data_IF_398059622560
#
_entry.id   IF_398059622560
#
_cell.length_a   1.000
_cell.length_b   1.000
_cell.length_c   1.000
_cell.angle_alpha   90.00
_cell.angle_beta   90.00
_cell.angle_gamma   90.00
#
_symmetry.space_group_name_H-M   'P 1'
#
loop_
_entity.id
_entity.type
_entity.pdbx_description
1 polymer ?
#
# COMPACT_ATOMS: atom_id res chain seq x y z
N UNK A 1 26.45 8.90 0.73
CA UNK A 1 25.70 7.79 1.10
C UNK A 1 24.28 8.71 1.25
N UNK A 2 23.12 8.66 0.72
CA UNK A 2 22.05 9.04 0.87
C UNK A 2 21.17 8.51 2.00
N UNK A 3 20.23 8.60 3.09
CA UNK A 3 18.96 8.18 3.57
C UNK A 3 18.27 9.00 3.37
N UNK A 4 16.55 8.21 3.25
CA UNK A 4 15.59 9.31 4.26
C UNK A 4 14.27 8.75 3.44
N UNK A 5 13.25 9.62 3.60
CA UNK A 5 12.13 8.72 3.74
C UNK A 5 10.94 10.16 2.26
N UNK A 6 10.55 8.95 1.73
CA UNK A 6 9.98 9.30 0.84
C UNK A 6 8.09 8.43 1.17
N UNK A 7 7.35 9.72 1.11
CA UNK A 7 5.99 9.39 1.36
C UNK A 7 4.96 9.33 -0.10
N UNK A 8 4.70 8.26 -0.37
CA UNK A 8 3.82 7.87 -2.00
C UNK A 8 2.08 8.68 -1.81
N UNK A 9 1.89 9.47 -2.18
CA UNK A 9 0.65 9.91 -1.84
C UNK A 9 -0.04 9.65 -3.50
N UNK A 10 -1.28 9.68 -3.76
CA UNK A 10 -2.04 9.71 -5.21
C UNK A 10 -3.49 9.17 -5.04
N UNK A 11 -4.03 9.06 -6.02
CA UNK A 11 -5.68 8.54 -5.85
C UNK A 11 -5.50 7.25 -5.63
N UNK A 12 -6.70 7.03 -5.05
CA UNK A 12 -7.01 5.56 -4.84
C UNK A 12 -6.79 4.55 -6.31
N UNK A 13 -6.03 3.26 -6.74
CA UNK A 13 -6.19 2.42 -7.58
C UNK A 13 -5.25 3.01 -8.76
N UNK A 14 -4.66 4.44 -8.11
CA UNK A 14 -3.30 5.22 -8.81
C UNK A 14 -2.06 3.98 -9.13
N UNK A 15 -2.00 2.66 -8.94
CA UNK A 15 -1.03 1.88 -8.32
C UNK A 15 -0.07 2.05 -7.01
N UNK A 16 -0.01 2.69 -6.35
CA UNK A 16 1.08 3.23 -5.21
C UNK A 16 1.79 1.88 -4.51
N UNK A 17 0.71 1.35 -3.62
CA UNK A 17 1.17 -0.24 -3.33
C UNK A 17 1.78 -0.70 -4.13
N UNK A 18 1.38 -0.99 -5.68
CA UNK A 18 1.50 -1.91 -7.00
C UNK A 18 3.17 -1.53 -7.35
N UNK A 19 3.12 -0.30 -7.32
CA UNK A 19 4.95 0.78 -7.22
C UNK A 19 5.58 0.35 -6.23
N UNK A 20 5.45 0.34 -4.77
CA UNK A 20 6.12 -0.54 -3.86
C UNK A 20 6.89 -1.67 -4.05
N UNK A 21 5.58 -2.39 -3.98
CA UNK A 21 6.10 -4.15 -4.68
C UNK A 21 6.64 -4.15 -5.65
N UNK A 22 7.26 -3.43 -7.00
CA UNK A 22 7.93 -3.37 -8.18
C UNK A 22 9.05 -2.93 -7.75
N UNK A 23 9.11 -2.09 -6.77
CA UNK A 23 10.69 -1.67 -6.58
C UNK A 23 11.25 -2.41 -5.56
N UNK A 24 10.40 -3.11 -4.85
CA UNK A 24 11.32 -4.40 -3.65
C UNK A 24 11.04 -5.64 -4.67
N UNK A 25 10.60 -5.76 -5.54
CA UNK A 25 10.71 -6.89 -6.54
C UNK A 25 10.08 -8.00 -5.56
N UNK A 26 9.43 -7.36 -3.94
CA UNK A 26 8.67 -8.89 -3.44
C UNK A 26 7.63 -8.07 -2.90
N UNK A 27 6.43 -8.92 -2.89
CA UNK A 27 5.52 -8.53 -2.17
C UNK A 27 5.16 -8.15 -0.74
N UNK A 28 5.02 -7.05 0.00
CA UNK A 28 4.74 -7.02 1.06
C UNK A 28 3.43 -5.64 1.30
N UNK A 29 3.06 -5.34 0.16
CA UNK A 29 2.43 -3.79 0.29
C UNK A 29 0.98 -4.86 -0.65
N UNK A 30 -0.26 -4.51 0.17
CA UNK A 30 -1.89 -4.94 -0.24
C UNK A 30 -1.95 -4.57 -1.46
N UNK A 31 -2.22 -5.14 -2.55
CA UNK A 31 -2.72 -4.39 -3.78
C UNK A 31 -4.05 -5.57 -4.02
N UNK A 32 -4.98 -3.98 -4.34
CA UNK A 32 -6.36 -4.45 -4.33
C UNK A 32 -7.51 -3.58 -6.03
N UNK A 33 -8.04 -3.37 -6.73
CA UNK A 33 -8.75 -3.03 -7.19
C UNK A 33 -9.47 -2.11 -6.55
N UNK A 34 -10.36 -2.69 -5.42
CA UNK A 34 -11.17 -1.40 -4.33
C UNK A 34 -10.30 -0.28 -3.94
N UNK A 35 -11.12 0.04 -3.92
CA UNK A 35 -10.69 1.63 -3.06
C UNK A 35 -10.63 1.46 -1.64
N UNK A 36 -9.57 2.01 -1.19
CA UNK A 36 -8.92 2.45 0.35
C UNK A 36 -8.64 0.76 0.93
N UNK A 37 -8.06 0.17 -0.10
CA UNK A 37 -7.47 -0.95 0.19
C UNK A 37 -6.39 -0.98 1.63
N UNK A 38 -5.58 -0.20 1.60
CA UNK A 38 -4.50 0.21 2.12
C UNK A 38 -5.07 0.85 3.41
N UNK A 39 -5.34 0.49 4.61
CA UNK A 39 -4.98 1.13 5.55
C UNK A 39 -4.05 1.35 7.06
N UNK A 40 -3.03 0.90 6.72
CA UNK A 40 -1.90 0.98 7.49
C UNK A 40 -0.59 1.18 6.93
N UNK A 41 0.04 2.26 7.40
CA UNK A 41 1.45 2.50 6.65
C UNK A 41 2.34 1.51 6.51
N UNK A 42 2.45 0.76 5.44
CA UNK A 42 3.65 -0.10 5.33
C UNK A 42 4.93 1.11 4.74
N UNK A 43 6.11 0.54 5.50
CA UNK A 43 7.52 1.24 4.82
C UNK A 43 7.87 -0.28 4.03
N UNK A 44 8.49 0.42 3.36
CA UNK A 44 9.46 -0.17 2.06
C UNK A 44 11.12 0.05 2.24
N UNK A 45 11.78 -0.69 2.36
CA UNK A 45 13.31 -0.25 2.44
C UNK A 45 13.90 -0.88 0.64
N UNK A 46 14.29 0.66 0.42
CA UNK A 46 14.63 0.22 -1.26
C UNK A 46 16.14 0.80 -1.22
N UNK A 47 17.16 -0.18 -1.10
CA UNK A 47 18.84 0.13 -1.85
C UNK A 47 19.33 0.83 -3.24
N UNK A 48 19.80 1.70 -3.41
CA UNK A 48 20.01 2.49 -4.46
C UNK A 48 21.68 2.75 -4.75
N UNK A 49 22.56 1.88 -4.87
CA UNK A 49 23.73 1.33 -4.66
C UNK A 49 23.48 1.91 -3.09
N UNK A 50 24.79 2.90 -2.76
CA UNK A 50 25.03 3.16 -1.30
C UNK A 50 23.75 4.26 -0.73
N UNK A 51 22.55 4.55 -1.62
CA UNK A 51 21.57 5.38 -0.82
C UNK A 51 20.60 4.56 -0.07
N UNK A 52 19.92 4.63 0.84
CA UNK A 52 18.78 3.84 0.96
C UNK A 52 17.47 4.73 1.30
N UNK A 53 16.58 4.31 0.30
CA UNK A 53 15.22 4.86 0.03
C UNK A 53 14.20 4.22 0.97
N UNK A 54 13.38 4.82 2.03
CA UNK A 54 12.33 4.24 3.06
C UNK A 54 11.31 4.99 2.64
N UNK A 55 10.30 4.15 1.66
CA UNK A 55 9.07 4.51 0.95
C UNK A 55 7.93 4.48 2.95
N UNK A 56 7.01 5.16 2.62
CA UNK A 56 5.78 4.98 3.29
C UNK A 56 4.40 5.02 2.10
N UNK A 57 4.05 3.87 2.32
CA UNK A 57 3.01 3.61 1.53
C UNK A 57 1.68 4.39 2.19
N UNK A 58 1.10 5.28 2.01
CA UNK A 58 -0.36 6.13 2.66
C UNK A 58 -1.52 5.48 2.04
N UNK A 59 -2.38 5.44 2.36
CA UNK A 59 -4.11 5.14 2.28
C UNK A 59 -4.58 6.54 0.63
N UNK A 60 -4.87 6.15 -0.27
CA UNK A 60 -5.42 7.02 -1.17
C UNK A 60 -6.40 8.43 -0.56
N UNK A 61 -5.82 9.20 -1.19
CA UNK A 61 -6.38 10.43 -1.68
C UNK A 61 -8.17 10.50 -2.13
N UNK A 62 -9.08 10.54 -1.45
CA UNK A 62 -9.98 10.59 -1.79
C UNK A 62 -11.02 11.54 -1.23
N UNK A 63 -11.92 12.20 -2.11
CA UNK A 63 -13.31 13.19 -1.66
C UNK A 63 -14.24 12.15 -1.18
N UNK A 64 -14.72 11.96 -0.11
CA UNK A 64 -15.86 11.47 0.39
C UNK A 64 -16.07 12.07 2.17
N UNK A 65 -17.28 11.73 2.10
CA UNK A 65 -17.77 12.51 3.70
C UNK A 65 -18.02 11.75 4.83
N UNK A 66 -17.04 10.24 4.03
CA UNK A 66 -17.37 9.47 5.77
C UNK A 66 -15.91 9.57 6.16
N UNK A 67 -16.50 8.91 7.90
CA UNK A 67 -15.20 9.60 8.53
C UNK A 67 -14.26 8.87 8.64
N UNK A 68 -14.04 7.70 7.92
CA UNK A 68 -12.81 7.30 7.63
C UNK A 68 -12.10 8.00 6.41
N UNK A 69 -12.69 8.48 5.96
CA UNK A 69 -12.06 9.14 4.36
C UNK A 69 -11.41 10.27 5.25
N UNK A 70 -11.86 10.90 6.22
CA UNK A 70 -10.97 11.99 7.01
C UNK A 70 -9.83 11.77 7.58
N UNK A 71 -9.79 10.48 8.38
CA UNK A 71 -8.65 9.70 9.05
C UNK A 71 -7.93 9.62 7.81
N UNK A 72 -8.16 8.82 6.39
CA UNK A 72 -7.13 8.72 5.95
C UNK A 72 -6.55 10.12 5.22
N UNK A 73 -7.00 10.69 4.52
CA UNK A 73 -6.43 12.42 4.43
C UNK A 73 -5.49 12.58 5.84
N UNK A 74 -6.13 12.93 6.87
CA UNK A 74 -5.40 13.27 7.80
C UNK A 74 -4.18 12.51 8.10
N UNK A 75 -4.16 11.25 8.05
CA UNK A 75 -2.58 9.93 8.05
C UNK A 75 -1.74 10.50 6.64
N UNK A 76 -2.65 10.76 5.36
CA UNK A 76 -1.53 11.36 4.29
C UNK A 76 -0.85 12.93 4.54
N UNK A 77 -1.64 13.33 5.00
CA UNK A 77 -1.23 14.92 5.05
C UNK A 77 0.23 14.96 6.37
N UNK A 78 -0.04 14.04 7.55
CA UNK A 78 0.40 13.97 8.69
C UNK A 78 1.84 12.97 7.92
N UNK A 79 1.36 12.17 7.15
CA UNK A 79 3.33 11.64 6.46
C UNK A 79 3.84 12.66 5.60
N UNK A 80 3.12 13.79 5.04
CA UNK A 80 3.62 14.77 4.14
C UNK A 80 4.90 15.67 5.06
N UNK A 81 4.52 15.67 6.98
CA UNK A 81 5.11 16.54 7.23
C UNK A 81 6.41 16.13 8.39
N UNK A 82 6.53 14.36 7.20
CA UNK A 82 7.18 13.50 8.43
C UNK A 82 7.77 13.01 7.45
N UNK A 83 8.28 13.31 6.16
CA UNK A 83 9.36 12.66 4.93
C UNK A 83 9.76 13.82 3.90
N UNK A 84 10.76 13.46 3.65
CA UNK A 84 12.12 14.47 2.74
C UNK A 84 11.59 14.68 1.59
N UNK A 85 11.05 13.41 0.86
CA UNK A 85 10.25 13.55 -0.50
C UNK A 85 9.31 13.40 -0.75
N UNK A 86 8.10 13.75 -1.41
CA UNK A 86 6.71 12.96 -1.51
C UNK A 86 6.69 12.53 -3.08
N UNK A 87 6.06 11.40 -2.87
CA UNK A 87 6.12 10.62 -4.25
C UNK A 87 4.47 10.42 -4.57
N UNK A 88 4.38 11.76 -5.52
CA UNK A 88 2.98 11.74 -6.21
C UNK A 88 2.57 10.74 -7.25
N UNK A 89 1.78 9.66 -6.94
CA UNK A 89 1.62 8.89 -7.89
C UNK A 89 -0.07 9.31 -8.39
N UNK A 90 0.14 9.43 -9.98
CA UNK A 90 -1.12 9.78 -10.89
C UNK A 90 -1.35 8.44 -11.98
N UNK A 91 -2.37 7.68 -12.04
CA UNK A 91 -2.86 7.06 -13.28
C UNK A 91 -2.32 7.87 -14.49
N UNK A 92 -2.15 7.15 -15.77
CA UNK A 92 -2.16 8.34 -16.99
C UNK A 92 -3.44 8.67 -17.43
N UNK A 93 -4.73 7.90 -16.90
CA UNK A 93 -5.72 7.84 -17.18
C UNK A 93 -6.25 8.76 -16.07
N UNK A 94 -5.68 9.22 -14.73
CA UNK A 94 -6.20 10.25 -13.97
C UNK A 94 -6.39 11.93 -14.32
N UNK A 95 -7.43 12.22 -13.66
CA UNK A 95 -7.68 13.77 -14.39
C UNK A 95 -6.08 14.31 -13.33
N UNK A 96 -5.92 15.83 -13.69
CA UNK A 96 -4.98 16.68 -13.54
C UNK A 96 -5.51 17.51 -12.01
N UNK A 97 -6.60 17.36 -11.80
CA UNK A 97 -7.63 18.01 -10.70
C UNK A 97 -7.21 17.11 -9.72
N UNK A 98 -6.55 15.91 -9.40
CA UNK A 98 -6.11 15.14 -8.32
C UNK A 98 -4.70 15.69 -7.94
N UNK A 99 -3.88 16.54 -8.97
CA UNK A 99 -2.53 16.88 -8.23
C UNK A 99 -2.83 18.34 -7.99
N UNK A 100 -4.27 19.07 -8.78
CA UNK A 100 -3.84 19.89 -8.31
C UNK A 100 -4.83 20.40 -6.91
N UNK A 101 -5.73 19.49 -6.60
CA UNK A 101 -6.34 18.82 -4.79
C UNK A 101 -4.94 18.76 -4.21
N UNK A 102 -3.83 17.85 -4.42
CA UNK A 102 -2.48 17.81 -3.92
C UNK A 102 -1.63 19.38 -3.61
N UNK A 103 -1.97 19.91 -4.65
CA UNK A 103 -1.13 21.40 -4.30
C UNK A 103 -2.14 22.13 -3.31
N UNK A 104 -3.38 22.27 -3.45
CA UNK A 104 -3.82 22.76 -2.38
C UNK A 104 -3.49 22.60 -1.11
N UNK A 105 -2.82 21.47 -0.65
CA UNK A 105 -2.70 21.11 0.70
C UNK A 105 -1.13 21.64 1.03
N UNK A 106 -0.73 22.17 0.08
CA UNK A 106 0.67 23.24 0.18
C UNK A 106 1.73 22.31 0.99
N UNK A 107 1.86 21.45 0.14
CA UNK A 107 3.17 20.43 0.71
C UNK A 107 4.47 21.72 0.36
N UNK A 108 5.36 21.09 1.77
CA UNK A 108 6.51 21.62 2.05
C UNK A 108 8.03 21.33 1.76
N UNK A 109 7.79 19.86 1.27
CA UNK A 109 8.87 19.30 1.05
C UNK A 109 8.72 18.84 -0.74
N UNK A 110 9.84 18.86 -1.18
CA UNK A 110 9.91 18.54 -2.88
C UNK A 110 9.22 17.06 -2.84
N UNK A 111 8.77 17.18 -4.17
CA UNK A 111 8.13 16.39 -4.79
C UNK A 111 8.39 16.03 -6.08
N UNK A 112 7.93 14.76 -6.42
CA UNK A 112 8.24 13.98 -8.31
C UNK A 112 7.17 13.72 -7.92
N UNK A 113 6.40 13.82 -9.57
CA UNK A 113 5.26 13.15 -10.08
C UNK A 113 5.24 11.65 -10.85
N UNK A 114 4.96 10.75 -10.87
CA UNK A 114 4.88 9.42 -11.22
C UNK A 114 3.69 9.28 -12.01
N UNK A 115 3.41 9.28 -13.48
CA UNK A 115 2.68 9.11 -14.36
C UNK A 115 2.99 7.44 -14.71
N UNK A 116 2.34 6.82 -13.97
CA UNK A 116 1.80 5.42 -13.81
C UNK A 116 1.19 4.95 -15.01
N UNK A 117 1.30 3.51 -14.92
CA UNK A 117 0.12 2.59 -15.99
C UNK A 117 0.53 2.80 -17.33
N UNK A 118 2.01 3.60 -17.93
CA UNK A 118 1.99 4.05 -19.14
C UNK A 118 2.05 2.52 -20.11
N UNK A 119 2.07 2.04 -20.07
CA UNK A 119 2.21 0.59 -20.43
C UNK A 119 1.02 0.32 -21.53
N UNK A 120 -0.60 0.89 -20.28
CA UNK A 120 -1.90 0.84 -21.37
C UNK A 120 -2.46 1.94 -22.32
N UNK A 121 -1.41 3.10 -22.52
CA UNK A 121 -1.51 3.90 -23.14
C UNK A 121 -0.54 4.10 -24.41
N UNK A 122 -1.01 4.79 -25.28
CA UNK A 122 -0.49 5.32 -26.72
C UNK A 122 0.56 6.14 -26.51
N UNK A 123 1.44 6.57 -27.32
CA UNK A 123 2.52 7.33 -27.15
C UNK A 123 2.19 9.15 -27.48
N UNK A 124 0.87 8.80 -27.86
CA UNK A 124 0.30 10.39 -27.91
C UNK A 124 -0.77 10.74 -26.61
N UNK A 125 -1.44 9.44 -26.06
CA UNK A 125 -1.78 10.12 -24.71
C UNK A 125 -1.05 10.18 -23.97
N UNK A 126 0.26 9.67 -23.74
CA UNK A 126 1.47 9.80 -22.83
C UNK A 126 2.26 11.35 -23.04
N UNK A 127 2.01 12.13 -24.33
CA UNK A 127 2.53 13.51 -25.02
C UNK A 127 1.72 14.32 -24.56
N UNK A 128 0.28 14.48 -24.24
CA UNK A 128 -1.00 15.04 -24.06
C UNK A 128 -0.85 15.14 -22.79
N UNK A 129 -0.48 14.00 -21.57
CA UNK A 129 -0.87 13.70 -20.42
C UNK A 129 0.51 14.57 -19.61
N UNK A 130 1.90 14.37 -20.19
CA UNK A 130 2.84 15.67 -19.71
C UNK A 130 2.37 17.03 -20.14
N UNK A 131 2.05 17.15 -21.17
CA UNK A 131 1.67 18.56 -21.92
C UNK A 131 0.73 19.41 -20.52
N UNK A 132 -0.56 18.99 -20.71
CA UNK A 132 -1.41 18.59 -19.38
C UNK A 132 -0.65 19.31 -17.57
N UNK A 133 0.44 18.45 -17.18
CA UNK A 133 1.00 18.63 -16.34
C UNK A 133 2.50 19.84 -16.31
N UNK A 134 3.14 19.93 -17.56
CA UNK A 134 3.65 21.00 -17.87
C UNK A 134 3.29 22.16 -17.65
N UNK A 135 1.97 22.66 -17.18
CA UNK A 135 1.45 23.52 -16.85
C UNK A 135 1.85 24.30 -14.93
N UNK A 136 2.41 22.95 -14.57
CA UNK A 136 2.70 23.26 -12.96
C UNK A 136 3.88 22.83 -12.93
N UNK A 137 5.15 22.75 -13.88
CA UNK A 137 6.61 22.37 -13.76
C UNK A 137 7.55 23.37 -12.48
N UNK A 138 6.91 24.81 -12.38
CA UNK A 138 7.59 25.47 -11.05
C UNK A 138 7.46 24.87 -9.92
N UNK A 139 6.19 23.72 -10.01
CA UNK A 139 5.73 23.00 -8.41
C UNK A 139 6.30 21.91 -8.15
N UNK A 140 6.89 20.80 -8.97
CA UNK A 140 7.69 19.74 -9.05
C UNK A 140 8.88 19.33 -9.17
N UNK A 141 9.60 18.30 -9.08
CA UNK A 141 11.04 18.64 -9.08
C UNK A 141 11.50 17.63 -10.55
N UNK A 142 10.63 16.64 -11.08
CA UNK A 142 10.84 15.64 -12.24
C UNK A 142 9.36 14.83 -11.96
N UNK A 143 9.28 14.57 -13.46
CA UNK A 143 8.12 14.02 -13.94
C UNK A 143 8.78 12.94 -14.82
N UNK A 144 8.00 11.23 -13.84
CA UNK A 144 8.72 10.15 -14.38
C UNK A 144 7.20 9.33 -14.97
N UNK A 145 7.62 9.58 -16.15
CA UNK A 145 6.22 7.79 -16.80
C UNK A 145 7.07 6.54 -15.99
N UNK A 146 6.05 5.76 -15.95
CA UNK A 146 6.83 4.92 -14.98
C UNK A 146 5.62 3.43 -15.46
N UNK A 147 6.01 2.34 -15.77
CA UNK A 147 4.64 0.91 -15.55
C UNK A 147 5.34 0.39 -14.45
N UNK A 148 4.64 -0.34 -13.73
CA UNK A 148 4.99 -1.34 -12.70
C UNK A 148 5.49 -3.30 -13.31
N UNK A 149 4.70 -2.72 -14.85
CA UNK A 149 5.09 -4.53 -15.41
C UNK A 149 6.25 -4.56 -15.78
N UNK A 150 7.59 -3.27 -16.12
CA UNK A 150 8.66 -2.86 -16.50
C UNK A 150 9.65 -2.91 -15.97
N UNK A 151 10.77 -3.07 -15.36
CA UNK A 151 11.79 -3.33 -14.43
C UNK A 151 12.73 -1.81 -14.92
N UNK A 152 13.02 -1.70 -16.22
CA UNK A 152 13.35 -0.54 -16.94
C UNK A 152 13.38 1.14 -16.50
N UNK A 153 11.95 1.24 -16.04
CA UNK A 153 11.20 2.26 -15.00
C UNK A 153 11.90 2.25 -14.02
N UNK A 154 12.53 1.66 -12.68
CA UNK A 154 12.97 1.64 -11.76
C UNK A 154 14.15 2.37 -11.42
N UNK A 155 15.15 2.17 -12.06
CA UNK A 155 16.51 2.94 -11.70
C UNK A 155 16.64 4.36 -12.12
N UNK A 156 15.91 4.90 -13.24
CA UNK A 156 15.49 6.36 -13.50
C UNK A 156 14.86 7.14 -11.91
N UNK A 157 13.33 6.27 -11.48
CA UNK A 157 12.64 6.59 -10.33
C UNK A 157 13.54 6.97 -9.30
N UNK A 158 14.46 5.58 -9.11
CA UNK A 158 15.09 5.74 -7.72
C UNK A 158 16.47 7.00 -7.70
N UNK A 159 17.11 6.81 -9.27
CA UNK A 159 18.03 7.82 -8.92
C UNK A 159 17.59 9.31 -9.03
N UNK A 160 16.31 10.02 -9.25
CA UNK A 160 15.80 10.78 -9.40
C UNK A 160 15.49 11.55 -7.86
N UNK A 161 14.90 10.40 -7.22
CA UNK A 161 14.36 10.37 -5.80
C UNK A 161 15.96 10.30 -4.82
N UNK A 162 16.92 9.77 -5.35
CA UNK A 162 18.37 10.11 -4.56
C UNK A 162 18.88 11.23 -4.94
N UNK A 163 18.75 11.93 -5.82
CA UNK A 163 19.42 13.89 -5.67
C UNK A 163 18.87 14.65 -4.60
N UNK A 164 17.34 13.99 -4.27
CA UNK A 164 16.18 14.69 -3.30
C UNK A 164 16.97 14.56 -1.96
N UNK A 165 17.07 13.22 -2.03
CA UNK A 165 17.29 12.56 -0.70
C UNK A 165 18.59 13.73 0.54
N UNK A 166 18.17 13.52 1.43
CA UNK A 166 19.57 14.33 2.45
C UNK A 166 20.86 13.01 2.67
N UNK A 167 21.88 13.51 2.72
CA UNK A 167 22.87 13.05 3.51
C UNK A 167 22.70 12.87 4.53
N UNK A 168 22.39 11.07 4.94
CA UNK A 168 22.17 10.43 6.39
C UNK A 168 22.47 8.94 6.48
N UNK A 169 23.00 8.74 7.59
CA UNK A 169 23.39 7.43 7.46
C UNK A 169 21.98 6.61 7.68
N UNK A 170 22.14 4.94 7.27
CA UNK A 170 20.95 4.31 7.47
C UNK A 170 20.01 3.99 8.42
N UNK A 171 18.88 4.39 8.11
CA UNK A 171 17.71 4.00 9.36
C UNK A 171 17.40 2.93 9.92
N UNK A 172 18.00 2.05 8.71
CA UNK A 172 17.71 0.93 8.65
C UNK A 172 18.56 -0.04 8.65
N UNK A 173 18.63 -1.39 8.18
CA UNK A 173 19.74 -2.31 8.02
C UNK A 173 19.68 -2.43 6.10
N UNK A 174 20.37 -2.78 5.41
CA UNK A 174 20.54 -2.69 4.29
C UNK A 174 19.74 -3.97 3.76
N UNK A 175 19.90 -4.91 4.59
CA UNK A 175 19.10 -6.41 4.05
C UNK A 175 18.00 -6.10 4.59
N UNK A 176 17.11 -5.35 5.00
CA UNK A 176 15.81 -5.68 5.18
C UNK A 176 14.78 -4.84 4.29
N UNK A 177 13.78 -5.52 3.79
CA UNK A 177 13.09 -4.66 2.90
C UNK A 177 12.04 -3.95 3.49
N UNK A 178 11.71 -4.03 4.61
CA UNK A 178 10.47 -3.54 5.67
C UNK A 178 10.89 -4.35 7.32
N UNK A 179 10.68 -2.80 7.78
CA UNK A 179 10.43 -2.47 9.45
C UNK A 179 9.27 -3.25 9.67
N UNK A 180 8.43 -3.70 8.95
CA UNK A 180 7.24 -4.31 9.60
C UNK A 180 7.59 -5.60 9.98
N UNK A 181 6.42 -6.25 10.89
CA UNK A 181 6.61 -7.49 11.76
C UNK A 181 5.96 -8.20 10.11
N UNK A 182 6.58 -9.75 10.53
CA UNK A 182 5.47 -10.40 9.62
C UNK A 182 4.44 -10.98 9.96
N UNK A 183 3.96 -10.78 11.28
CA UNK A 183 2.56 -10.75 11.76
C UNK A 183 1.85 -9.52 10.69
N UNK A 184 2.47 -8.37 10.58
CA UNK A 184 2.05 -7.28 9.57
C UNK A 184 1.33 -7.36 8.02
N UNK A 185 2.33 -8.12 7.73
CA UNK A 185 2.59 -8.45 6.35
C UNK A 185 1.56 -9.94 6.01
N UNK A 186 1.76 -11.03 7.06
CA UNK A 186 0.45 -12.02 7.03
C UNK A 186 -0.73 -11.30 7.25
N UNK A 187 -1.04 -10.41 7.81
CA UNK A 187 -2.19 -9.23 8.11
C UNK A 187 -2.73 -9.18 6.92
N UNK A 188 -1.66 -8.29 6.37
CA UNK A 188 -2.09 -7.75 5.23
C UNK A 188 -2.67 -8.62 3.89
N UNK A 189 -1.84 -9.97 3.97
CA UNK A 189 -2.21 -11.13 2.62
C UNK A 189 -3.70 -11.72 2.93
N UNK A 190 -4.12 -11.72 4.30
CA UNK A 190 -5.43 -12.21 4.42
C UNK A 190 -6.49 -11.50 4.12
N UNK A 191 -5.94 -9.74 4.71
CA UNK A 191 -6.92 -8.83 3.85
C UNK A 191 -7.07 -8.77 3.04
N UNK A 192 -6.06 -8.92 1.82
CA UNK A 192 -6.05 -8.84 0.70
C UNK A 192 -7.28 -10.05 0.21
N UNK A 193 -6.88 -11.15 0.22
CA UNK A 193 -7.56 -12.18 0.38
C UNK A 193 -8.92 -12.23 -0.02
N UNK A 194 -9.44 -11.46 1.73
CA UNK A 194 -10.99 -10.80 1.74
C UNK A 194 -10.96 -9.77 0.76
N UNK A 195 -10.09 -8.94 0.19
CA UNK A 195 -10.83 -7.89 -0.76
C UNK A 195 -11.26 -8.48 -2.02
N UNK A 196 -10.17 -9.84 -2.54
CA UNK A 196 -10.32 -10.51 -3.93
C UNK A 196 -11.82 -11.31 -4.06
N UNK A 197 -12.22 -11.81 -2.90
CA UNK A 197 -12.86 -12.75 -2.42
C UNK A 197 -13.98 -12.57 -2.46
N UNK A 198 -14.71 -11.14 -1.64
CA UNK A 198 -16.01 -11.25 -1.40
C UNK A 198 -16.15 -9.60 -2.38
N UNK A 199 -17.60 -9.37 -2.47
CA UNK A 199 -17.76 -7.90 -3.17
C UNK A 199 -18.11 -6.92 -2.04
N UNK A 200 -18.64 -5.72 -2.95
CA UNK A 200 -19.29 -4.39 -2.05
C UNK A 200 -18.67 -4.11 -0.56
N UNK A 201 -19.32 -3.73 0.42
CA UNK A 201 -19.02 -2.96 1.48
C UNK A 201 -18.56 -3.87 2.20
N UNK A 202 -18.42 -5.62 2.46
CA UNK A 202 -17.92 -6.25 3.62
C UNK A 202 -16.34 -6.31 3.87
N UNK A 203 -15.63 -6.48 2.44
CA UNK A 203 -14.26 -6.29 3.19
C UNK A 203 -13.73 -5.22 3.86
N UNK A 204 -14.73 -3.92 4.18
CA UNK A 204 -14.36 -2.90 4.75
C UNK A 204 -15.04 -2.63 5.93
N UNK A 205 -15.61 -3.67 6.41
CA UNK A 205 -16.26 -3.97 7.92
C UNK A 205 -15.77 -5.05 8.37
N UNK A 206 -14.44 -5.52 8.06
CA UNK A 206 -13.12 -6.93 8.25
C UNK A 206 -12.18 -6.34 8.77
N UNK A 207 -11.39 -6.74 10.08
CA UNK A 207 -9.92 -6.33 10.32
C UNK A 207 -9.34 -7.76 10.69
N UNK A 208 -7.98 -7.78 10.43
CA UNK A 208 -7.64 -9.09 10.75
C UNK A 208 -6.80 -9.08 12.15
N UNK A 209 -6.53 -9.69 13.20
CA UNK A 209 -5.80 -10.00 14.05
C UNK A 209 -4.96 -11.87 14.14
N UNK A 210 -3.77 -11.55 13.75
CA UNK A 210 -2.90 -12.19 14.09
C UNK A 210 -2.73 -12.43 15.71
N UNK A 211 -2.82 -14.09 15.91
CA UNK A 211 -3.02 -14.31 17.71
C UNK A 211 -1.99 -15.39 17.94
N UNK A 212 -1.17 -15.98 17.26
CA UNK A 212 -0.47 -16.48 17.56
C UNK A 212 0.32 -17.07 15.54
N UNK A 213 1.94 -17.19 16.06
CA UNK A 213 2.38 -17.81 14.98
C UNK A 213 3.70 -18.71 15.20
N UNK A 214 3.80 -19.92 15.09
CA UNK A 214 4.74 -20.89 15.90
C UNK A 214 5.59 -21.47 13.97
N UNK A 215 6.73 -21.58 14.21
CA UNK A 215 7.37 -22.10 13.34
C UNK A 215 8.29 -23.61 13.50
N UNK A 216 8.02 -24.35 12.61
CA UNK A 216 8.41 -25.55 12.84
C UNK A 216 9.80 -25.99 11.64
N UNK A 217 10.85 -26.87 11.80
CA UNK A 217 11.59 -27.72 10.84
C UNK A 217 10.76 -27.25 9.39
N UNK A 218 9.41 -27.76 9.32
CA UNK A 218 8.62 -28.24 8.15
C UNK A 218 7.68 -27.35 7.78
N UNK A 219 7.18 -26.58 8.83
CA UNK A 219 5.65 -26.00 8.99
C UNK A 219 5.73 -24.68 10.20
N UNK A 220 4.84 -23.92 9.37
CA UNK A 220 4.45 -22.24 9.52
C UNK A 220 2.97 -22.42 9.42
N UNK A 221 3.01 -22.46 11.62
CA UNK A 221 1.20 -22.14 11.94
C UNK A 221 1.58 -20.76 12.02
N UNK A 222 -0.15 -20.34 11.97
CA UNK A 222 -0.76 -18.83 11.92
C UNK A 222 -2.41 -19.20 12.36
N UNK A 223 -2.27 -18.52 13.69
CA UNK A 223 -4.03 -18.64 13.86
C UNK A 223 -4.45 -17.39 13.91
N UNK A 224 -5.48 -16.62 12.83
CA UNK A 224 -5.64 -15.63 12.76
C UNK A 224 -7.28 -15.55 12.78
N UNK A 225 -7.73 -14.68 13.05
CA UNK A 225 -9.09 -14.00 13.33
C UNK A 225 -8.99 -12.75 12.69
N UNK A 226 -10.45 -13.20 11.62
CA UNK A 226 -11.11 -12.42 11.03
C UNK A 226 -12.16 -11.44 11.75
N UNK A 227 -12.01 -10.12 12.18
CA UNK A 227 -12.79 -9.53 13.03
C UNK A 227 -13.98 -8.68 12.52
N UNK A 228 -15.08 -8.39 12.37
CA UNK A 228 -16.50 -7.72 11.64
C UNK A 228 -17.35 -7.35 13.16
N UNK A 229 -18.85 -6.49 12.21
CA UNK A 229 -19.00 -5.72 13.41
C UNK A 229 -20.25 -6.55 13.76
N UNK A 230 -21.28 -7.59 12.65
CA UNK A 230 -22.37 -8.16 12.85
C UNK A 230 -22.39 -9.64 12.47
N UNK A 231 -23.45 -10.46 12.80
CA UNK A 231 -23.21 -11.61 12.93
C UNK A 231 -23.90 -12.28 11.22
N UNK A 232 -24.93 -11.01 10.59
CA UNK A 232 -24.64 -11.25 9.15
C UNK A 232 -23.37 -11.05 8.41
N UNK A 233 -22.54 -10.17 8.52
CA UNK A 233 -21.41 -10.18 8.05
C UNK A 233 -20.62 -11.13 8.35
N UNK A 234 -20.89 -11.91 9.22
CA UNK A 234 -19.70 -13.05 9.63
C UNK A 234 -20.81 -14.40 9.39
N UNK A 235 -21.75 -14.35 8.63
CA UNK A 235 -22.32 -15.25 8.00
C UNK A 235 -21.88 -15.36 6.69
N UNK A 236 -21.72 -13.85 5.99
CA UNK A 236 -21.65 -14.12 4.58
C UNK A 236 -19.72 -14.28 4.39
N UNK A 237 -18.76 -13.88 5.53
CA UNK A 237 -17.56 -14.52 6.02
C UNK A 237 -17.37 -16.05 5.84
N UNK A 238 -17.93 -16.67 6.36
CA UNK A 238 -18.05 -18.26 6.55
C UNK A 238 -18.43 -18.60 5.19
N UNK A 239 -19.93 -18.16 4.69
CA UNK A 239 -20.38 -18.68 3.59
C UNK A 239 -20.92 -19.88 4.00
N UNK A 240 -21.86 -20.54 2.85
CA UNK A 240 -22.90 -21.36 2.91
C UNK A 240 -21.60 -23.09 2.92
N UNK A 241 -21.87 -23.69 4.22
CA UNK A 241 -20.92 -24.72 4.29
C UNK A 241 -19.38 -24.42 4.59
N UNK A 242 -19.33 -23.06 5.03
CA UNK A 242 -17.63 -22.70 5.29
C UNK A 242 -17.06 -22.25 3.67
N UNK A 243 -17.91 -22.75 2.63
CA UNK A 243 -17.20 -22.23 1.16
C UNK A 243 -16.01 -21.02 1.66
N UNK A 244 -17.14 -20.12 1.82
CA UNK A 244 -16.18 -18.69 1.14
C UNK A 244 -14.86 -18.47 2.32
N UNK A 245 -14.62 -18.81 4.10
CA UNK A 245 -14.29 -18.57 4.33
C UNK A 245 -13.14 -19.84 3.82
N UNK A 246 -13.17 -20.79 3.29
CA UNK A 246 -12.10 -21.59 2.84
C UNK A 246 -11.53 -21.62 1.58
N UNK A 247 -12.16 -20.57 1.02
CA UNK A 247 -11.39 -20.07 -0.34
C UNK A 247 -10.50 -18.48 -0.30
N UNK A 248 -11.20 -17.88 1.07
CA UNK A 248 -9.99 -17.14 1.50
C UNK A 248 -8.95 -17.58 1.96
N UNK A 249 -9.17 -18.36 2.85
CA UNK A 249 -7.82 -18.87 3.92
C UNK A 249 -6.81 -20.14 2.56
N UNK A 250 -7.50 -20.58 1.39
CA UNK A 250 -6.74 -21.10 0.24
C UNK A 250 -5.86 -19.96 -0.32
N UNK A 251 -6.76 -19.20 -0.41
CA UNK A 251 -5.56 -18.02 -1.05
C UNK A 251 -4.64 -16.79 -0.60
N UNK A 252 -5.15 -16.65 0.58
CA UNK A 252 -4.05 -16.10 1.77
C UNK A 252 -2.89 -16.86 1.86
N UNK A 253 -3.06 -18.31 2.25
CA UNK A 253 -2.09 -20.00 2.60
C UNK A 253 -1.16 -19.60 1.38
N UNK A 254 -1.69 -19.46 0.17
CA UNK A 254 -1.09 -19.58 -1.06
C UNK A 254 0.09 -18.00 -1.14
N UNK A 255 -0.40 -17.10 -0.70
CA UNK A 255 0.67 -15.86 -1.12
C UNK A 255 1.18 -15.99 0.16
N UNK A 256 0.92 -16.46 1.59
CA UNK A 256 2.15 -16.54 2.47
C UNK A 256 3.01 -17.62 2.37
N UNK A 257 2.77 -18.78 1.93
CA UNK A 257 3.79 -19.74 1.49
C UNK A 257 5.00 -19.37 0.75
N UNK A 258 3.98 -18.36 -0.42
CA UNK A 258 4.88 -18.14 -1.77
C UNK A 258 6.08 -17.00 -0.92
N UNK A 259 6.37 -16.43 -0.02
CA UNK A 259 6.85 -15.29 0.50
C UNK A 259 7.82 -16.01 1.23
N UNK A 260 7.09 -16.90 2.68
CA UNK A 260 8.19 -17.33 3.32
C UNK A 260 8.81 -18.42 3.05
N UNK A 261 8.80 -18.94 1.45
CA UNK A 261 9.35 -20.35 1.11
C UNK A 261 8.93 -21.43 1.74
N UNK A 262 8.06 -21.80 2.78
CA UNK A 262 7.51 -22.92 3.70
C UNK A 262 6.13 -23.25 3.29
N UNK A 263 5.78 -24.25 3.91
CA UNK A 263 4.17 -25.08 4.36
C UNK A 263 3.89 -24.11 4.71
N UNK A 264 2.57 -23.61 4.72
CA UNK A 264 1.80 -22.83 5.96
C UNK A 264 0.40 -23.39 6.04
N UNK A 265 0.20 -23.84 7.46
CA UNK A 265 -0.83 -24.09 8.17
C UNK A 265 -1.68 -22.87 8.26
N UNK A 266 -3.08 -22.02 7.90
CA UNK A 266 -3.40 -20.81 8.59
C UNK A 266 -4.44 -21.65 9.09
N UNK A 267 -4.94 -21.15 10.15
CA UNK A 267 -6.62 -21.21 10.82
C UNK A 267 -7.23 -19.95 10.90
N UNK A 268 -7.99 -19.60 10.34
CA UNK A 268 -8.63 -18.32 10.55
C UNK A 268 -10.55 -18.64 11.06
N UNK A 269 -10.45 -17.59 12.23
CA UNK A 269 -11.45 -17.61 12.79
C UNK A 269 -12.27 -16.14 12.50
N UNK A 270 -13.71 -16.18 12.59
CA UNK A 270 -13.97 -15.41 12.50
C UNK A 270 -15.07 -15.25 13.60
N UNK A 271 -14.77 -13.88 14.45
CA UNK A 271 -15.67 -13.12 15.72
C UNK A 271 -15.73 -12.19 15.48
N UNK A 272 -17.24 -12.10 15.52
CA UNK A 272 -18.36 -10.90 15.88
C UNK A 272 -17.72 -9.65 16.91
N UNK A 273 -17.35 -8.40 16.64
CA UNK A 273 -16.69 -7.55 17.45
C UNK A 273 -17.71 -6.08 17.32
N UNK A 274 -18.93 -5.79 17.94
CA UNK A 274 -19.91 -4.42 17.36
C UNK A 274 -18.80 -3.33 17.74
N UNK A 275 -18.76 -2.67 16.94
CA UNK A 275 -18.17 -1.07 17.29
C UNK A 275 -16.55 -1.16 16.78
N UNK A 276 -15.67 -2.25 16.52
CA UNK A 276 -14.74 -2.74 16.79
C UNK A 276 -13.68 -1.18 15.82
N UNK A 277 -15.00 -0.29 14.53
CA UNK A 277 -13.95 0.58 14.13
C UNK A 277 -14.15 1.82 14.71
N UNK A 278 -14.48 1.99 15.98
CA UNK A 278 -14.39 3.00 16.80
C UNK A 278 -13.65 2.91 18.45
N UNK A 279 -12.95 1.93 18.14
CA UNK A 279 -12.07 1.15 19.43
C UNK A 279 -10.75 1.57 18.69
N UNK A 280 -10.07 2.48 19.31
CA UNK A 280 -8.70 3.36 19.38
C UNK A 280 -7.47 2.22 19.86
N UNK A 281 -7.98 1.89 20.90
CA UNK A 281 -6.88 0.63 21.33
C UNK A 281 -7.04 -0.44 20.62
N UNK A 282 -7.81 -0.86 20.08
CA UNK A 282 -8.55 -2.18 19.22
C UNK A 282 -7.37 -2.09 18.13
N UNK A 283 -7.75 -0.47 17.26
CA UNK A 283 -6.84 0.15 15.98
C UNK A 283 -5.52 -0.11 15.99
N UNK A 284 -5.14 0.15 17.45
CA UNK A 284 -3.95 0.48 17.70
C UNK A 284 -2.59 -0.71 18.23
N UNK A 285 -3.45 -1.66 17.74
CA UNK A 285 -2.75 -3.30 18.19
C UNK A 285 -2.50 -3.87 16.69
#
# INVERSE_FOLDING_TARGET
>A
MKSGFVSIIGRTNAGKSTLINSLLEEKIALVSHKQNATRRKIKAIVMNGEDQIIFIDTPGLHESKATLNQFLIQSAIKSMGDCDVILFVASIFDSVKDYENFLSLNPKVPHIIVLNKVDLADNGTLLKKLNEYAKFSKYFKAILPYSCKKKNYQKPLLNELCKLLPEHEYFYDSEFLTPSSQKDIFREFILESIYENLSEELPYSCEIMIKNTKETSNLFIIDAQIITDTNSHKAMLIGKDGTTLKRIGKDARFKISKLIQNKVLLKLFVIVKKNWQKDEIFLKK
#
